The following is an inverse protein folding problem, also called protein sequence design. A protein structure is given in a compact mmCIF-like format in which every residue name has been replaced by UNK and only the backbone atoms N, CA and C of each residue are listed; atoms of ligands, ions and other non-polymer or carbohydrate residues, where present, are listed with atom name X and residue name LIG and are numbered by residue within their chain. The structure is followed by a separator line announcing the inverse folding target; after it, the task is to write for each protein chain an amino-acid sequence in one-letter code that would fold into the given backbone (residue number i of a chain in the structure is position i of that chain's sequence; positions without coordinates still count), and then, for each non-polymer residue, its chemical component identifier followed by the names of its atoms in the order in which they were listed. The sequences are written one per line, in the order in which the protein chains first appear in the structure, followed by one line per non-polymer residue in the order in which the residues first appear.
data_IF_095646522402
#
_entry.id   IF_095646522402
#
_cell.length_a   1.000
_cell.length_b   1.000
_cell.length_c   1.000
_cell.angle_alpha   90.00
_cell.angle_beta   90.00
_cell.angle_gamma   90.00
#
_symmetry.space_group_name_H-M   'P 1'
#
loop_
_entity.id
_entity.type
_entity.pdbx_description
1 polymer ?
#
# COMPACT_ATOMS: atom_id res chain seq x y z
N UNK A 1 98.02 -29.97 42.61
CA UNK A 1 97.45 -29.19 43.33
C UNK A 1 96.73 -28.25 42.30
N UNK A 2 95.67 -28.81 41.85
CA UNK A 2 94.67 -29.24 42.51
C UNK A 2 93.49 -27.79 42.88
N UNK A 3 92.54 -28.03 42.34
CA UNK A 3 91.00 -26.67 43.04
C UNK A 3 91.44 -25.39 43.48
N UNK A 4 90.39 -24.31 43.05
CA UNK A 4 89.29 -24.78 42.62
C UNK A 4 88.74 -23.45 42.49
N UNK A 5 87.48 -22.92 41.96
CA UNK A 5 86.90 -21.83 42.01
C UNK A 5 86.18 -20.77 40.81
N UNK A 6 84.88 -21.61 40.80
CA UNK A 6 83.27 -20.78 40.32
C UNK A 6 83.37 -20.01 39.25
N UNK A 7 82.49 -20.18 38.22
CA UNK A 7 81.90 -19.47 36.90
C UNK A 7 81.51 -18.19 37.81
N UNK A 8 81.39 -16.84 37.31
CA UNK A 8 80.27 -15.89 36.98
C UNK A 8 80.12 -15.62 35.93
N UNK A 9 78.94 -16.50 34.76
CA UNK A 9 78.26 -15.63 34.12
C UNK A 9 77.19 -14.89 34.44
N UNK A 10 77.73 -13.11 34.29
CA UNK A 10 77.01 -12.45 34.03
C UNK A 10 76.26 -12.61 32.87
N UNK A 11 74.97 -12.70 33.20
CA UNK A 11 73.61 -12.85 32.23
C UNK A 11 73.74 -11.17 31.56
N UNK A 12 74.31 -10.45 30.54
CA UNK A 12 74.59 -9.58 29.92
C UNK A 12 72.55 -9.68 29.68
N UNK A 13 71.54 -9.09 30.27
CA UNK A 13 70.35 -8.29 29.82
C UNK A 13 70.49 -6.97 29.09
N UNK A 14 70.58 -7.94 27.88
CA UNK A 14 70.45 -6.81 26.55
C UNK A 14 69.48 -5.65 26.57
N UNK A 15 70.16 -4.25 26.60
CA UNK A 15 69.54 -3.61 26.81
C UNK A 15 68.25 -3.41 26.04
N UNK A 16 66.93 -3.32 25.88
CA UNK A 16 66.25 -2.85 25.21
C UNK A 16 66.14 -2.01 25.09
N UNK A 17 66.80 -1.94 23.55
CA UNK A 17 66.86 -0.81 22.41
C UNK A 17 65.48 -0.05 22.46
N UNK A 18 65.35 1.41 22.94
CA UNK A 18 63.75 2.35 22.82
C UNK A 18 62.94 1.45 21.95
N UNK A 19 63.50 1.62 20.47
CA UNK A 19 63.02 1.28 19.12
C UNK A 19 62.09 0.50 19.64
N UNK A 20 61.88 -0.88 20.57
CA UNK A 20 61.18 -1.86 20.75
C UNK A 20 59.69 -1.55 21.52
N UNK A 21 59.93 -0.79 22.21
CA UNK A 21 58.54 -0.53 23.05
C UNK A 21 57.97 0.99 22.35
N UNK A 22 58.50 1.61 21.42
CA UNK A 22 57.67 2.47 21.06
C UNK A 22 57.24 2.13 19.64
N UNK A 23 57.58 0.83 18.86
CA UNK A 23 56.52 0.28 18.30
C UNK A 23 55.38 -0.53 18.84
N UNK A 24 55.79 -1.35 19.88
CA UNK A 24 54.59 -1.81 20.69
C UNK A 24 53.64 -0.39 21.04
N UNK A 25 53.99 0.46 21.84
CA UNK A 25 53.03 1.37 22.05
C UNK A 25 52.43 2.15 21.09
N UNK A 26 53.22 2.57 19.73
CA UNK A 26 52.74 2.96 18.57
C UNK A 26 51.43 1.73 18.36
N UNK A 27 51.64 0.38 18.32
CA UNK A 27 50.63 -0.20 17.66
C UNK A 27 49.29 -0.76 18.76
N UNK A 28 49.91 -0.67 20.11
CA UNK A 28 48.48 -0.33 21.29
C UNK A 28 48.13 0.99 21.26
N UNK A 29 48.45 1.54 20.90
CA UNK A 29 47.90 3.14 20.27
C UNK A 29 46.67 3.28 19.26
N UNK A 30 47.22 2.78 18.17
CA UNK A 30 46.56 2.62 16.85
C UNK A 30 45.44 0.98 17.11
N UNK A 31 45.56 0.56 17.70
CA UNK A 31 44.48 -0.55 17.84
C UNK A 31 43.74 -0.04 18.92
N UNK A 32 43.82 0.63 19.89
CA UNK A 32 42.98 1.47 20.90
C UNK A 32 42.25 2.59 20.33
N UNK A 33 43.07 3.31 19.54
CA UNK A 33 42.16 4.56 18.52
C UNK A 33 41.35 4.01 17.79
N UNK A 34 41.41 2.98 16.96
CA UNK A 34 40.36 2.53 15.92
C UNK A 34 39.56 1.18 16.85
N UNK A 35 39.40 1.58 18.09
CA UNK A 35 38.57 0.49 19.11
C UNK A 35 37.37 1.65 19.42
N UNK A 36 37.86 2.69 19.83
CA UNK A 36 37.17 3.85 20.56
C UNK A 36 36.90 4.60 19.42
N UNK A 37 37.13 4.61 18.16
CA UNK A 37 36.48 5.39 16.85
C UNK A 37 35.36 3.86 16.28
N UNK A 38 35.43 2.93 16.85
CA UNK A 38 34.48 1.65 16.34
C UNK A 38 33.08 2.03 17.30
N UNK A 39 33.42 2.30 18.60
CA UNK A 39 32.63 2.08 19.73
C UNK A 39 31.99 3.24 19.84
N UNK A 40 32.58 4.77 19.35
CA UNK A 40 31.38 5.89 18.87
C UNK A 40 30.90 5.51 17.77
N UNK A 41 31.66 5.04 16.56
CA UNK A 41 30.17 4.81 15.25
C UNK A 41 29.29 3.93 16.25
N UNK A 42 29.30 2.90 16.67
CA UNK A 42 28.03 2.12 17.51
C UNK A 42 27.33 2.95 18.52
N UNK A 43 28.06 3.41 19.22
CA UNK A 43 27.01 4.59 19.91
C UNK A 43 26.36 5.39 19.37
N UNK A 44 26.84 6.15 18.32
CA UNK A 44 25.93 7.13 17.31
C UNK A 44 24.74 6.67 16.43
N UNK A 45 25.22 5.39 16.44
CA UNK A 45 23.92 4.48 15.53
C UNK A 45 23.01 4.28 16.25
N UNK A 46 22.96 3.47 17.90
CA UNK A 46 22.43 2.96 18.51
C UNK A 46 21.40 4.29 18.84
N UNK A 47 22.27 5.57 19.10
CA UNK A 47 21.11 7.43 19.45
C UNK A 47 20.36 6.99 17.73
N UNK A 48 21.25 7.32 17.23
CA UNK A 48 20.09 7.66 15.94
C UNK A 48 18.55 6.69 16.12
N UNK A 49 18.95 5.03 16.06
CA UNK A 49 18.16 4.23 16.19
C UNK A 49 17.03 4.16 17.08
N UNK A 50 17.68 4.80 18.37
CA UNK A 50 16.75 5.28 19.69
C UNK A 50 16.42 6.11 19.48
N UNK A 51 16.19 7.34 18.90
CA UNK A 51 15.21 8.62 18.51
C UNK A 51 14.82 8.10 17.29
N UNK A 52 14.30 7.40 16.41
CA UNK A 52 13.66 6.89 14.95
C UNK A 52 13.25 5.97 15.94
N UNK A 53 12.89 5.04 16.94
CA UNK A 53 12.27 4.36 17.80
C UNK A 53 11.26 5.06 18.43
N UNK A 54 12.16 6.50 19.18
CA UNK A 54 10.87 7.29 20.16
C UNK A 54 10.22 8.11 19.04
N UNK A 55 10.40 8.96 17.51
CA UNK A 55 9.59 8.93 16.84
C UNK A 55 8.24 8.44 16.63
N UNK A 56 8.35 6.40 15.80
CA UNK A 56 7.86 6.05 16.01
C UNK A 56 6.79 5.60 16.82
N UNK A 57 7.13 5.56 18.24
CA UNK A 57 6.16 5.55 19.60
C UNK A 57 5.21 6.98 19.29
N UNK A 58 5.95 8.19 19.04
CA UNK A 58 5.10 9.33 19.41
C UNK A 58 3.58 9.68 17.97
N UNK A 59 4.02 8.93 16.39
CA UNK A 59 3.37 9.15 15.96
C UNK A 59 2.38 8.03 15.88
N UNK A 60 2.49 6.61 16.62
CA UNK A 60 1.49 5.44 16.98
C UNK A 60 0.91 6.33 18.03
N UNK A 61 1.64 7.04 19.07
CA UNK A 61 0.05 7.69 19.90
C UNK A 61 -0.24 8.56 19.48
N UNK A 62 0.27 9.79 19.07
CA UNK A 62 -1.14 10.06 18.28
C UNK A 62 -2.02 9.84 17.20
N UNK A 63 -1.58 9.00 16.53
CA UNK A 63 -2.94 8.26 15.62
C UNK A 63 -3.47 7.18 16.44
N UNK A 64 -3.24 6.77 17.59
CA UNK A 64 -3.91 6.14 18.69
C UNK A 64 -5.19 7.35 19.38
N UNK A 65 -4.48 8.46 19.57
CA UNK A 65 -4.91 9.48 20.37
C UNK A 65 -6.14 10.15 19.14
N UNK A 66 -5.79 10.41 18.24
CA UNK A 66 -6.84 10.77 16.83
C UNK A 66 -7.93 9.90 16.35
N UNK A 67 -8.19 8.74 17.27
CA UNK A 67 -8.77 7.84 16.12
C UNK A 67 -10.32 8.44 16.54
N UNK A 68 -10.96 8.84 15.85
CA UNK A 68 -11.94 9.14 15.97
C UNK A 68 -13.20 7.86 14.72
N UNK A 69 -14.16 7.98 13.70
CA UNK A 69 -15.39 7.06 13.14
C UNK A 69 -14.50 6.25 12.08
N UNK A 70 -13.31 6.26 12.28
CA UNK A 70 -12.27 5.10 11.66
C UNK A 70 -11.93 6.06 10.11
N UNK A 71 -10.50 5.56 10.38
CA UNK A 71 -9.34 6.75 9.11
C UNK A 71 -9.44 5.24 7.82
N UNK A 72 -11.08 4.71 7.21
CA UNK A 72 -11.30 4.21 6.13
C UNK A 72 -11.04 4.87 5.32
N UNK A 73 -10.64 3.99 3.69
CA UNK A 73 -10.54 4.77 2.72
C UNK A 73 -11.54 4.81 1.90
N UNK A 74 -12.29 5.88 1.24
CA UNK A 74 -13.03 6.21 0.82
C UNK A 74 -13.41 5.26 -0.49
N UNK A 75 -14.54 4.33 -0.59
CA UNK A 75 -15.03 3.21 -1.81
C UNK A 75 -15.44 3.96 -2.95
N UNK A 76 -14.79 3.89 -3.69
CA UNK A 76 -15.43 4.73 -5.14
C UNK A 76 -17.28 3.76 -5.17
N UNK A 77 -16.88 2.27 -5.51
CA UNK A 77 -18.15 2.03 -5.79
C UNK A 77 -19.67 2.06 -4.90
N UNK A 78 -19.21 2.70 -3.31
CA UNK A 78 -20.12 3.12 -2.31
C UNK A 78 -20.34 4.79 -2.69
N UNK A 79 -19.76 5.48 -3.04
CA UNK A 79 -19.80 6.75 -3.36
C UNK A 79 -20.33 6.99 -4.61
N UNK A 80 -20.21 6.28 -5.48
CA UNK A 80 -20.99 5.85 -6.75
C UNK A 80 -22.37 5.58 -6.40
N UNK A 81 -22.85 4.66 -5.63
CA UNK A 81 -24.48 4.17 -5.08
C UNK A 81 -25.13 5.44 -4.60
N UNK A 82 -24.53 6.27 -3.95
CA UNK A 82 -24.37 7.50 -2.73
C UNK A 82 -24.99 8.84 -4.36
N UNK A 83 -24.10 8.92 -5.40
CA UNK A 83 -24.17 9.55 -6.34
C UNK A 83 -25.81 9.19 -7.15
N UNK A 84 -26.07 8.30 -7.24
CA UNK A 84 -27.32 7.84 -7.69
C UNK A 84 -28.45 8.09 -7.21
N UNK A 85 -28.45 8.75 -5.98
CA UNK A 85 -29.51 9.04 -5.04
C UNK A 85 -30.19 10.33 -5.84
N UNK A 86 -31.85 10.03 -6.09
CA UNK A 86 -32.21 11.89 -6.73
C UNK A 86 -32.96 12.45 -5.49
N UNK A 87 -32.57 13.77 -5.65
CA UNK A 87 -33.32 14.48 -5.31
C UNK A 87 -34.86 14.51 -5.36
N UNK A 88 -36.11 13.90 -4.31
CA UNK A 88 -37.01 13.51 -4.53
C UNK A 88 -38.32 14.61 -4.49
N UNK A 89 -37.34 15.86 -3.51
CA UNK A 89 -38.19 17.47 -3.14
C UNK A 89 -38.30 18.25 -3.94
N UNK A 90 -36.85 18.07 -4.53
CA UNK A 90 -36.15 19.11 -5.78
C UNK A 90 -37.12 19.23 -7.12
N UNK A 91 -37.20 20.48 -8.10
CA UNK A 91 -38.30 20.44 -9.10
C UNK A 91 -37.48 20.19 -10.30
N UNK A 92 -35.87 19.79 -10.50
CA UNK A 92 -35.23 19.42 -11.17
C UNK A 92 -34.59 17.77 -10.88
N UNK A 93 -34.49 16.93 -11.94
CA UNK A 93 -34.12 15.83 -12.38
C UNK A 93 -32.56 15.78 -11.78
N UNK A 94 -31.99 15.98 -10.53
CA UNK A 94 -30.86 16.30 -9.82
C UNK A 94 -30.24 15.26 -8.79
N UNK A 95 -29.18 15.74 -8.21
CA UNK A 95 -28.73 14.22 -7.89
C UNK A 95 -29.15 15.20 -5.79
N UNK A 96 -29.24 14.49 -5.08
CA UNK A 96 -29.53 14.53 -3.60
C UNK A 96 -28.13 14.92 -3.05
N UNK A 97 -27.16 14.15 -3.35
CA UNK A 97 -25.63 14.44 -2.73
C UNK A 97 -24.58 15.34 -4.16
N UNK A 98 -24.62 15.99 -4.56
CA UNK A 98 -23.66 16.72 -5.34
C UNK A 98 -22.55 16.10 -5.57
N UNK A 99 -21.62 16.04 -3.97
CA UNK A 99 -20.43 16.13 -3.54
C UNK A 99 -19.91 15.20 -3.86
N UNK A 100 -20.97 13.76 -4.03
CA UNK A 100 -20.44 12.59 -4.30
C UNK A 100 -19.76 12.42 -6.10
N UNK A 101 -20.96 13.38 -6.40
CA UNK A 101 -20.76 13.28 -8.54
C UNK A 101 -19.02 14.19 -8.42
N UNK A 102 -18.85 15.05 -7.74
CA UNK A 102 -17.63 15.99 -7.61
C UNK A 102 -16.64 14.81 -7.71
N UNK A 103 -16.44 13.95 -6.38
CA UNK A 103 -15.98 12.88 -6.05
C UNK A 103 -15.39 11.68 -6.80
N UNK A 104 -16.74 11.66 -7.54
CA UNK A 104 -16.13 10.47 -8.89
C UNK A 104 -15.39 11.14 -10.04
N UNK A 105 -15.73 12.42 -10.33
CA UNK A 105 -14.78 13.17 -11.27
C UNK A 105 -13.37 13.33 -11.05
N UNK A 106 -13.19 13.80 -9.98
CA UNK A 106 -11.89 14.00 -9.32
C UNK A 106 -11.22 13.27 -9.00
N UNK A 107 -11.47 11.64 -8.92
CA UNK A 107 -10.75 10.40 -8.29
C UNK A 107 -10.86 9.39 -9.32
N UNK A 108 -11.30 9.62 -10.47
CA UNK A 108 -10.55 8.82 -11.63
C UNK A 108 -9.27 8.45 -11.79
N UNK A 109 -9.18 7.11 -11.82
CA UNK A 109 -6.85 6.54 -12.38
C UNK A 109 -6.79 6.91 -13.50
N UNK A 110 -5.48 7.08 -13.79
CA UNK A 110 -4.78 7.47 -14.98
C UNK A 110 -5.59 6.69 -16.06
N UNK A 111 -5.62 5.48 -15.78
CA UNK A 111 -5.90 4.14 -16.72
C UNK A 111 -7.83 4.49 -17.02
N UNK A 112 -8.30 5.22 -16.46
CA UNK A 112 -9.52 5.43 -16.85
C UNK A 112 -10.48 4.45 -15.61
N UNK A 113 -10.28 3.44 -15.32
CA UNK A 113 -10.66 2.72 -13.97
C UNK A 113 -11.27 3.75 -12.61
N UNK A 114 -11.67 3.53 -11.60
CA UNK A 114 -11.83 3.10 -10.12
C UNK A 114 -11.63 2.25 -9.33
N UNK A 115 -11.13 2.73 -8.49
CA UNK A 115 -10.82 1.63 -7.09
C UNK A 115 -9.73 2.12 -6.03
N UNK A 116 -8.73 0.67 -5.83
CA UNK A 116 -7.69 1.11 -4.85
C UNK A 116 -6.49 1.16 -5.54
N UNK A 117 -5.81 2.53 -5.70
CA UNK A 117 -4.61 3.49 -6.48
C UNK A 117 -3.40 2.45 -6.50
N UNK A 118 -3.09 1.57 -4.82
CA UNK A 118 -1.59 1.26 -4.54
C UNK A 118 -2.04 -0.54 -5.08
N UNK A 119 -3.09 -0.93 -4.99
CA UNK A 119 -3.55 -2.45 -5.67
C UNK A 119 -4.19 -2.82 -6.81
N UNK A 120 -4.25 -3.11 -7.61
CA UNK A 120 -4.83 -4.22 -8.38
C UNK A 120 -6.19 -5.31 -8.31
N UNK A 121 -7.36 -5.67 -7.71
CA UNK A 121 -7.98 -6.38 -8.20
C UNK A 121 -8.79 -6.79 -8.92
N UNK A 122 -9.28 -7.29 -10.21
CA UNK A 122 -9.70 -7.04 -11.42
C UNK A 122 -11.52 -6.96 -10.19
N UNK A 123 -11.74 -7.51 -9.38
CA UNK A 123 -13.03 -7.96 -8.71
C UNK A 123 -13.81 -6.78 -8.54
N UNK A 124 -12.73 -5.69 -7.53
CA UNK A 124 -12.67 -4.66 -7.12
C UNK A 124 -12.80 -3.63 -8.31
N UNK A 125 -11.25 -3.49 -9.03
CA UNK A 125 -11.71 -2.06 -10.47
C UNK A 125 -13.14 -2.55 -11.00
N UNK A 126 -13.15 -3.65 -11.54
CA UNK A 126 -14.39 -3.14 -12.41
C UNK A 126 -15.45 -3.04 -11.94
N UNK A 127 -15.68 -3.89 -10.74
CA UNK A 127 -17.10 -3.19 -9.69
C UNK A 127 -17.07 -1.61 -9.63
N UNK A 128 -15.99 -1.13 -9.23
CA UNK A 128 -15.98 -0.05 -8.40
C UNK A 128 -16.17 1.06 -9.89
N UNK A 129 -15.34 1.10 -10.91
CA UNK A 129 -15.47 1.34 -12.33
C UNK A 129 -17.11 1.25 -13.03
N UNK A 130 -17.43 0.29 -12.74
CA UNK A 130 -18.99 0.19 -13.63
C UNK A 130 -20.02 1.09 -12.67
N UNK A 131 -19.84 0.58 -11.70
CA UNK A 131 -21.00 1.30 -10.63
C UNK A 131 -20.32 3.34 -10.61
N UNK A 132 -19.45 4.02 -11.61
CA UNK A 132 -18.65 5.01 -11.47
C UNK A 132 -19.61 5.32 -12.91
N UNK A 133 -19.39 4.62 -13.82
CA UNK A 133 -19.81 4.96 -15.27
C UNK A 133 -20.99 5.24 -15.33
N UNK A 134 -21.87 4.16 -14.39
CA UNK A 134 -23.67 3.76 -14.23
C UNK A 134 -23.87 5.51 -13.82
N UNK A 135 -23.22 5.85 -12.18
CA UNK A 135 -23.41 7.07 -11.91
C UNK A 135 -23.04 8.51 -13.18
N UNK A 136 -22.07 8.40 -13.68
CA UNK A 136 -21.85 9.53 -14.66
C UNK A 136 -22.64 9.49 -15.69
N UNK A 137 -22.92 8.54 -16.31
CA UNK A 137 -24.10 8.23 -17.27
C UNK A 137 -25.49 8.75 -17.16
N UNK A 138 -25.87 8.11 -15.82
CA UNK A 138 -27.28 8.66 -15.27
C UNK A 138 -27.56 10.15 -15.19
N UNK A 139 -26.21 10.72 -15.10
CA UNK A 139 -26.41 11.94 -14.65
C UNK A 139 -25.90 13.28 -15.98
N UNK A 140 -25.39 12.64 -17.02
CA UNK A 140 -25.52 12.80 -18.19
C UNK A 140 -23.80 14.20 -17.64
N UNK A 141 -22.85 13.84 -16.98
CA UNK A 141 -21.99 14.57 -16.51
C UNK A 141 -20.58 13.90 -17.04
N UNK A 142 -19.28 14.91 -16.89
CA UNK A 142 -18.24 14.27 -17.54
C UNK A 142 -18.28 13.22 -18.33
N UNK A 143 -18.52 13.44 -19.80
CA UNK A 143 -18.84 12.58 -20.72
C UNK A 143 -16.36 12.35 -21.11
N UNK A 144 -15.84 12.81 -20.95
CA UNK A 144 -14.10 12.36 -20.82
C UNK A 144 -14.50 11.16 -20.01
N UNK A 145 -14.46 11.72 -18.99
CA UNK A 145 -14.07 10.65 -17.30
C UNK A 145 -15.25 9.30 -17.65
N UNK A 146 -16.39 9.49 -18.35
CA UNK A 146 -17.43 8.52 -18.74
C UNK A 146 -16.67 7.26 -19.82
N UNK A 147 -16.44 8.10 -21.23
CA UNK A 147 -15.97 7.13 -21.99
C UNK A 147 -14.45 6.26 -21.22
N UNK A 148 -13.56 6.89 -20.79
CA UNK A 148 -12.40 6.28 -20.23
C UNK A 148 -12.47 5.08 -19.93
N UNK A 149 -13.34 5.39 -18.15
CA UNK A 149 -14.04 4.32 -17.87
C UNK A 149 -15.08 3.25 -18.43
N UNK A 150 -15.70 3.53 -19.61
CA UNK A 150 -16.33 2.75 -20.61
C UNK A 150 -15.07 1.77 -21.25
N UNK A 151 -14.58 2.60 -22.17
CA UNK A 151 -12.86 1.71 -22.63
C UNK A 151 -12.53 0.89 -21.57
N UNK A 152 -12.29 1.30 -20.47
CA UNK A 152 -11.35 0.73 -19.20
C UNK A 152 -12.15 -0.96 -19.00
N UNK A 153 -13.71 -0.61 -18.71
CA UNK A 153 -14.15 -2.31 -18.42
C UNK A 153 -14.25 -3.11 -19.52
N UNK A 154 -14.79 -2.59 -21.47
CA UNK A 154 -14.71 -3.38 -21.91
C UNK A 154 -12.71 -3.91 -22.35
N UNK A 155 -11.81 -3.16 -21.57
CA UNK A 155 -10.57 -3.95 -22.15
C UNK A 155 -10.13 -4.90 -21.16
N UNK A 156 -10.86 -4.74 -20.11
CA UNK A 156 -10.84 -5.48 -19.31
C UNK A 156 -11.32 -6.62 -18.07
N UNK A 157 -12.64 -6.71 -18.70
CA UNK A 157 -13.83 -7.32 -18.50
C UNK A 157 -13.45 -9.10 -18.09
N UNK A 158 -12.79 -9.40 -19.21
CA UNK A 158 -12.13 -10.98 -19.08
C UNK A 158 -11.69 -11.39 -18.13
N UNK A 159 -11.07 -10.20 -17.56
CA UNK A 159 -9.63 -10.75 -16.36
C UNK A 159 -10.62 -10.75 -15.38
N UNK A 160 -12.09 -10.88 -15.03
CA UNK A 160 -12.85 -11.36 -13.99
C UNK A 160 -12.96 -13.34 -13.85
N UNK A 161 -12.59 -13.88 -15.32
CA UNK A 161 -12.19 -15.21 -15.62
C UNK A 161 -10.86 -15.63 -14.56
N UNK A 162 -9.91 -14.74 -14.90
CA UNK A 162 -8.50 -15.60 -14.60
C UNK A 162 -8.11 -14.85 -13.26
N UNK A 163 -8.86 -14.00 -12.63
CA UNK A 163 -8.50 -13.83 -11.28
C UNK A 163 -9.04 -14.64 -10.19
N UNK A 164 -8.42 -14.66 -9.05
CA UNK A 164 -8.41 -15.58 -8.20
C UNK A 164 -10.29 -15.45 -7.18
N UNK A 165 -10.29 -16.94 -7.76
CA UNK A 165 -12.04 -16.48 -6.59
C UNK A 165 -11.45 -15.94 -4.82
N UNK A 166 -10.63 -16.37 -4.30
CA UNK A 166 -10.21 -16.19 -3.14
C UNK A 166 -10.64 -14.71 -2.88
N UNK A 167 -10.04 -13.85 -3.95
CA UNK A 167 -9.59 -11.98 -3.70
C UNK A 167 -11.06 -12.09 -4.23
N UNK A 168 -12.46 -12.41 -4.31
CA UNK A 168 -13.21 -12.47 -4.94
C UNK A 168 -14.02 -11.25 -3.24
N UNK A 169 -14.64 -10.41 -3.61
CA UNK A 169 -15.36 -9.40 -2.83
C UNK A 169 -16.41 -10.01 -2.47
N UNK A 170 -17.17 -10.03 -1.36
CA UNK A 170 -18.29 -10.33 -0.31
C UNK A 170 -19.32 -9.74 -1.08
N UNK A 171 -20.51 -10.88 -1.43
CA UNK A 171 -21.61 -10.30 -2.13
C UNK A 171 -21.37 -10.03 -3.91
N UNK A 172 -19.81 -9.94 -4.46
CA UNK A 172 -20.02 -9.77 -5.80
C UNK A 172 -21.30 -10.43 -7.09
N UNK A 173 -21.44 -11.67 -6.44
CA UNK A 173 -22.44 -12.07 -7.44
C UNK A 173 -23.20 -11.58 -7.41
N UNK A 174 -23.97 -10.92 -6.02
CA UNK A 174 -25.72 -10.24 -6.27
C UNK A 174 -25.33 -8.54 -7.13
N UNK A 175 -24.33 -8.01 -6.08
CA UNK A 175 -23.69 -6.54 -6.79
C UNK A 175 -23.11 -6.79 -8.01
N UNK A 176 -22.47 -6.98 -8.10
CA UNK A 176 -22.04 -7.43 -9.97
C UNK A 176 -22.85 -7.50 -10.97
N UNK A 177 -23.92 -8.19 -11.38
CA UNK A 177 -24.99 -8.65 -11.88
C UNK A 177 -25.92 -7.15 -11.78
N UNK A 178 -26.41 -7.22 -10.50
CA UNK A 178 -27.20 -5.68 -10.47
C UNK A 178 -26.70 -4.62 -11.31
N UNK A 179 -25.34 -4.31 -11.07
CA UNK A 179 -24.50 -3.34 -11.93
C UNK A 179 -24.46 -3.11 -13.49
N UNK A 180 -24.37 -4.23 -13.76
CA UNK A 180 -24.33 -4.89 -15.26
C UNK A 180 -25.86 -4.74 -15.73
N UNK A 181 -27.24 -4.78 -15.28
CA UNK A 181 -28.33 -4.59 -15.32
C UNK A 181 -28.48 -3.11 -15.40
N UNK A 182 -27.91 -2.21 -14.55
CA UNK A 182 -28.31 -0.94 -14.27
C UNK A 182 -27.72 -0.38 -15.75
N UNK A 183 -26.64 -0.40 -16.26
CA UNK A 183 -25.73 -0.41 -17.03
C UNK A 183 -26.56 -0.54 -18.29
N UNK A 184 -27.28 -1.82 -18.81
CA UNK A 184 -27.79 -2.20 -19.92
C UNK A 184 -29.02 -1.35 -19.70
N UNK A 185 -30.02 -1.28 -18.94
CA UNK A 185 -31.07 -0.25 -19.26
C UNK A 185 -30.63 1.36 -19.40
N UNK A 186 -29.59 1.40 -19.41
CA UNK A 186 -28.88 2.92 -19.74
C UNK A 186 -28.47 2.68 -21.02
N UNK A 187 -28.49 1.56 -21.42
CA UNK A 187 -28.20 1.38 -23.17
C UNK A 187 -26.67 1.29 -23.60
N UNK A 188 -26.06 0.71 -22.05
CA UNK A 188 -24.29 0.68 -22.08
C UNK A 188 -24.62 -1.29 -22.06
N UNK A 189 -23.89 -1.81 -23.36
CA UNK A 189 -23.34 -3.03 -23.31
C UNK A 189 -21.91 -3.64 -22.81
N UNK A 190 -21.31 -3.26 -21.99
CA UNK A 190 -20.27 -3.60 -21.52
C UNK A 190 -19.85 -5.01 -21.07
N UNK A 191 -20.12 -5.57 -20.08
CA UNK A 191 -19.97 -7.11 -20.15
C UNK A 191 -20.80 -7.33 -21.35
N UNK A 192 -20.05 -8.78 -22.36
CA UNK A 192 -20.41 -9.41 -23.23
C UNK A 192 -21.60 -10.68 -22.41
N UNK A 193 -22.09 -11.10 -23.37
CA UNK A 193 -23.06 -12.22 -22.37
C UNK A 193 -21.96 -13.78 -22.84
N UNK A 194 -21.18 -13.49 -22.08
CA UNK A 194 -20.18 -14.62 -21.67
C UNK A 194 -19.97 -15.81 -20.58
N UNK A 195 -20.05 -16.54 -20.73
CA UNK A 195 -20.07 -17.92 -19.51
C UNK A 195 -20.14 -16.88 -18.33
N UNK A 196 -18.76 -16.27 -17.95
CA UNK A 196 -18.91 -15.51 -16.58
C UNK A 196 -20.25 -14.94 -16.24
N UNK A 197 -20.56 -14.17 -17.32
CA UNK A 197 -21.61 -13.63 -16.87
C UNK A 197 -23.22 -14.22 -16.33
N UNK A 198 -23.22 -15.55 -16.79
CA UNK A 198 -23.97 -16.74 -16.73
C UNK A 198 -23.85 -17.13 -15.66
N UNK A 199 -22.56 -17.75 -15.24
CA UNK A 199 -22.42 -18.03 -13.89
C UNK A 199 -22.57 -17.21 -12.97
N UNK A 200 -22.51 -15.65 -12.88
CA UNK A 200 -22.48 -14.98 -11.90
C UNK A 200 -24.13 -14.95 -11.65
N UNK A 201 -24.91 -14.99 -12.80
CA UNK A 201 -26.41 -15.02 -12.92
C UNK A 201 -26.79 -16.01 -12.23
N UNK A 202 -26.37 -16.94 -12.43
CA UNK A 202 -27.21 -18.20 -11.80
C UNK A 202 -26.34 -18.17 -10.59
N UNK A 203 -25.47 -18.12 -9.83
CA UNK A 203 -25.29 -17.74 -8.61
C UNK A 203 -26.22 -17.05 -8.10
N UNK A 204 -26.33 -15.61 -8.83
CA UNK A 204 -27.43 -14.70 -8.11
C UNK A 204 -28.53 -15.47 -7.80
N UNK A 205 -29.07 -16.10 -8.64
CA UNK A 205 -30.73 -16.92 -8.24
C UNK A 205 -30.45 -17.69 -7.18
N UNK A 206 -29.24 -18.81 -7.30
CA UNK A 206 -29.35 -19.55 -6.23
C UNK A 206 -28.95 -19.02 -4.58
N UNK A 207 -28.65 -17.82 -4.63
CA UNK A 207 -28.46 -16.92 -3.67
C UNK A 207 -29.20 -16.05 -2.97
N UNK A 208 -30.80 -15.71 -3.88
CA UNK A 208 -31.74 -14.86 -3.95
C UNK A 208 -32.93 -15.62 -3.21
N UNK A 209 -32.97 -17.41 -3.69
CA UNK A 209 -34.10 -18.03 -2.77
C UNK A 209 -33.54 -18.37 -1.16
#
# INVERSE_FOLDING_TARGET
MAREGNRNKQKNYGTFTGNSIDHFQNTLSCICHKCILSEGVISQKVSDLNEEIKRGIHVVKERVQSVDDGNQSLSAYDTAWVALVKDVHGSDDAPLFPSSIDWLINNQLPDGSWGDRDYFCAYDRLSCTLACVVALKTWKVNPGGFEKGLSFLRQNVHRLHDEDPEHQISGFEVTFPTLVEMAQKLGLHVVPNSSVLQDLLAKRELKLK
#
